data_IF_301622042278
#
_entry.id   IF_301622042278
#
_cell.length_a   1.000
_cell.length_b   1.000
_cell.length_c   1.000
_cell.angle_alpha   90.00
_cell.angle_beta   90.00
_cell.angle_gamma   90.00
#
_symmetry.space_group_name_H-M   'P 1'
#
loop_
_entity.id
_entity.type
_entity.pdbx_description
1 polymer ?
#
# COMPACT_ATOMS: atom_id res chain seq x y z
N UNK A 1 -35.72 -28.92 -4.71
CA UNK A 1 -36.65 -28.59 -3.27
C UNK A 1 -36.04 -28.87 -2.20
N UNK A 2 -35.62 -29.95 -1.79
CA UNK A 2 -35.33 -29.91 -0.13
C UNK A 2 -34.33 -28.72 0.30
N UNK A 3 -33.18 -28.79 -0.96
CA UNK A 3 -32.07 -27.75 -0.57
C UNK A 3 -32.63 -25.95 -0.09
N UNK A 4 -33.50 -25.54 -1.05
CA UNK A 4 -33.82 -24.45 -0.95
C UNK A 4 -34.80 -24.63 0.56
N UNK A 5 -35.38 -25.38 0.81
CA UNK A 5 -36.08 -25.12 1.79
C UNK A 5 -34.81 -25.04 3.16
N UNK A 6 -34.32 -26.08 3.31
CA UNK A 6 -33.01 -26.02 4.17
C UNK A 6 -31.97 -24.51 4.29
N UNK A 7 -31.66 -24.10 3.22
CA UNK A 7 -31.20 -22.63 2.82
C UNK A 7 -32.15 -22.05 3.40
N UNK A 8 -33.89 -21.22 3.65
CA UNK A 8 -34.52 -20.46 3.69
C UNK A 8 -34.70 -20.62 5.42
N UNK A 9 -34.65 -22.05 5.84
CA UNK A 9 -34.62 -21.96 7.12
C UNK A 9 -33.30 -21.61 8.05
N UNK A 10 -32.00 -21.96 7.16
CA UNK A 10 -30.72 -21.02 7.66
C UNK A 10 -30.79 -19.47 7.94
N UNK A 11 -31.16 -19.13 6.89
CA UNK A 11 -31.28 -17.60 6.82
C UNK A 11 -32.23 -17.28 7.65
N UNK A 12 -34.12 -18.13 7.98
CA UNK A 12 -34.40 -17.02 9.12
C UNK A 12 -34.30 -17.41 10.34
N UNK A 13 -33.51 -18.66 10.62
CA UNK A 13 -32.90 -18.71 11.86
C UNK A 13 -31.40 -17.70 12.60
N UNK A 14 -31.02 -17.38 10.79
CA UNK A 14 -29.76 -15.94 11.35
C UNK A 14 -30.46 -14.77 11.80
N UNK A 15 -31.59 -14.02 10.50
CA UNK A 15 -32.71 -13.23 10.73
C UNK A 15 -33.26 -13.04 12.46
N UNK A 16 -33.74 -14.17 12.76
CA UNK A 16 -34.17 -14.19 13.90
C UNK A 16 -32.78 -14.01 14.99
N UNK A 17 -31.58 -14.39 14.79
CA UNK A 17 -30.61 -14.46 16.05
C UNK A 17 -30.19 -12.84 15.84
N UNK A 18 -30.23 -12.55 14.51
CA UNK A 18 -30.06 -10.84 14.87
C UNK A 18 -30.90 -10.05 15.40
N UNK A 19 -32.11 -10.28 15.02
CA UNK A 19 -32.97 -9.48 15.46
C UNK A 19 -33.30 -9.81 17.33
N UNK A 20 -33.00 -10.52 17.51
CA UNK A 20 -32.72 -11.15 19.20
C UNK A 20 -31.70 -10.11 20.13
N UNK A 21 -30.84 -10.20 19.18
CA UNK A 21 -29.42 -9.13 19.62
C UNK A 21 -30.25 -8.20 19.69
N UNK A 22 -30.23 -7.33 18.16
CA UNK A 22 -30.99 -5.92 18.30
C UNK A 22 -32.26 -5.81 19.81
N UNK A 23 -33.04 -6.52 19.78
CA UNK A 23 -33.62 -6.59 21.03
C UNK A 23 -33.40 -6.63 22.03
N UNK A 24 -32.21 -7.25 22.83
CA UNK A 24 -31.25 -7.36 23.38
C UNK A 24 -30.92 -5.99 24.04
N UNK A 25 -30.57 -5.45 22.99
CA UNK A 25 -29.28 -4.39 22.80
C UNK A 25 -30.30 -2.99 22.95
N UNK A 26 -31.39 -3.17 22.66
CA UNK A 26 -32.70 -1.65 22.75
C UNK A 26 -33.47 -1.28 24.02
N UNK A 27 -33.56 -3.42 24.60
CA UNK A 27 -33.53 -4.00 25.97
C UNK A 27 -32.54 -3.42 26.81
N UNK A 28 -31.32 -3.53 26.63
CA UNK A 28 -30.43 -2.53 27.77
C UNK A 28 -30.34 -1.30 27.66
N UNK A 29 -30.31 -1.15 26.71
CA UNK A 29 -30.38 0.47 26.13
C UNK A 29 -31.67 1.67 27.34
N UNK A 30 -33.02 0.88 26.85
CA UNK A 30 -34.35 1.15 27.76
C UNK A 30 -33.79 1.09 29.20
N UNK A 31 -33.26 0.19 29.69
CA UNK A 31 -33.25 -0.24 30.69
C UNK A 31 -31.99 0.72 31.60
N UNK A 32 -31.31 0.99 30.91
CA UNK A 32 -29.96 1.69 31.21
C UNK A 32 -30.37 3.11 31.60
N UNK A 33 -31.69 3.52 30.48
CA UNK A 33 -31.55 5.41 30.26
C UNK A 33 -33.06 5.17 31.37
N UNK A 34 -33.36 4.40 31.88
CA UNK A 34 -34.92 4.13 32.80
C UNK A 34 -34.13 4.16 34.67
N UNK A 35 -32.75 3.33 34.39
CA UNK A 35 -32.73 2.93 36.34
C UNK A 35 -31.44 3.63 36.27
N UNK A 36 -30.36 4.22 35.13
CA UNK A 36 -29.47 5.16 35.86
C UNK A 36 -29.28 6.74 35.80
N UNK A 37 -29.02 7.08 36.75
CA UNK A 37 -29.06 8.80 36.86
C UNK A 37 -28.71 8.88 35.46
N UNK A 38 -28.51 9.74 34.86
CA UNK A 38 -28.29 10.78 33.77
C UNK A 38 -26.64 11.19 33.60
N UNK A 39 -26.29 11.40 34.65
CA UNK A 39 -24.77 11.81 35.06
C UNK A 39 -23.98 10.56 35.55
N UNK A 40 -24.50 9.08 35.75
CA UNK A 40 -23.70 7.84 35.47
C UNK A 40 -23.12 7.64 34.09
N UNK A 41 -24.62 7.87 33.37
CA UNK A 41 -24.32 7.67 31.48
C UNK A 41 -23.10 8.18 31.42
N UNK A 42 -23.57 9.98 31.38
CA UNK A 42 -22.53 10.50 30.87
C UNK A 42 -20.86 10.03 31.44
N UNK A 43 -20.69 9.87 32.50
CA UNK A 43 -19.05 9.47 33.18
C UNK A 43 -18.80 8.08 32.49
N UNK A 44 -20.10 7.09 32.36
CA UNK A 44 -19.19 5.83 31.84
C UNK A 44 -18.75 6.47 29.88
N UNK A 45 -19.78 7.25 29.72
CA UNK A 45 -19.41 7.35 28.17
C UNK A 45 -18.59 8.04 27.71
N UNK A 46 -18.44 8.80 28.95
CA UNK A 46 -16.66 9.50 28.58
C UNK A 46 -15.58 9.13 28.70
N UNK A 47 -15.44 7.82 30.12
CA UNK A 47 -14.15 7.02 30.38
C UNK A 47 -14.30 5.84 28.99
N UNK A 48 -15.30 5.50 28.47
CA UNK A 48 -15.54 4.89 26.98
C UNK A 48 -14.62 5.46 26.04
N UNK A 49 -14.91 6.98 25.88
CA UNK A 49 -14.16 8.02 24.52
C UNK A 49 -12.83 8.04 25.10
N UNK A 50 -12.85 7.98 26.67
CA UNK A 50 -10.75 7.98 26.70
C UNK A 50 -10.44 6.64 26.39
N UNK A 51 -11.05 5.38 26.70
CA UNK A 51 -10.32 3.87 26.56
C UNK A 51 -10.64 3.61 25.34
N UNK A 52 -11.45 3.87 24.42
CA UNK A 52 -11.34 4.05 22.82
C UNK A 52 -10.64 5.35 22.30
N UNK A 53 -10.25 6.44 22.50
CA UNK A 53 -8.98 7.01 22.11
C UNK A 53 -7.80 6.47 22.36
N UNK A 54 -7.58 6.16 23.35
CA UNK A 54 -6.11 5.56 23.55
C UNK A 54 -6.03 4.44 22.92
N UNK A 55 -7.12 2.71 22.37
CA UNK A 55 -7.04 1.87 21.32
C UNK A 55 -6.48 2.54 20.49
N UNK A 56 -7.36 3.70 19.72
CA UNK A 56 -7.17 3.94 18.37
C UNK A 56 -5.98 4.63 18.10
N UNK A 57 -5.34 5.12 19.08
CA UNK A 57 -3.79 5.85 19.23
C UNK A 57 -2.81 4.41 19.12
N UNK A 58 -3.09 3.49 19.80
CA UNK A 58 -2.26 2.14 19.88
C UNK A 58 -2.08 1.79 18.70
N UNK A 59 -3.38 1.42 18.29
CA UNK A 59 -3.79 1.01 16.46
C UNK A 59 -2.78 1.69 15.56
N UNK A 60 -3.25 2.68 15.91
CA UNK A 60 -2.42 3.94 14.73
C UNK A 60 -1.10 3.93 14.61
N UNK A 61 -0.58 3.72 16.03
CA UNK A 61 1.06 3.81 16.13
C UNK A 61 1.68 2.78 15.80
N UNK A 62 1.22 1.42 16.05
CA UNK A 62 1.36 0.03 15.57
C UNK A 62 1.36 0.24 14.21
N UNK A 63 0.12 0.19 13.46
CA UNK A 63 0.29 0.49 11.69
C UNK A 63 0.89 1.62 11.22
N UNK A 64 1.10 2.96 11.94
CA UNK A 64 1.25 4.09 11.42
C UNK A 64 3.05 4.25 11.42
N UNK A 65 3.57 2.82 12.66
CA UNK A 65 5.02 2.74 12.25
C UNK A 65 6.22 2.20 10.92
N UNK A 66 4.93 0.76 10.47
CA UNK A 66 5.78 0.39 9.53
C UNK A 66 5.57 1.26 8.17
N UNK A 67 4.12 2.18 8.03
CA UNK A 67 3.89 3.05 6.92
C UNK A 67 5.25 4.18 6.99
N UNK A 68 5.67 4.22 8.24
CA UNK A 68 6.73 5.61 8.05
C UNK A 68 7.92 4.83 8.14
N UNK A 69 7.77 3.70 8.53
CA UNK A 69 9.81 2.91 8.11
C UNK A 69 9.80 2.68 6.37
N UNK A 70 9.02 2.47 5.86
CA UNK A 70 8.42 2.54 4.37
C UNK A 70 8.77 3.69 3.65
N UNK A 71 8.29 4.59 4.29
CA UNK A 71 7.88 6.11 3.89
C UNK A 71 9.61 6.39 3.72
N UNK A 72 10.26 6.41 5.05
CA UNK A 72 11.31 6.53 5.16
C UNK A 72 13.03 5.74 3.93
N UNK A 73 12.70 4.68 4.05
CA UNK A 73 13.39 3.70 2.96
C UNK A 73 13.17 4.13 1.15
N UNK A 74 11.81 4.70 1.24
CA UNK A 74 11.34 5.23 -0.06
C UNK A 74 11.91 6.73 -0.34
N UNK A 75 11.91 7.14 0.97
CA UNK A 75 12.83 8.73 0.26
C UNK A 75 14.50 8.25 0.49
N UNK A 76 14.92 7.65 1.09
CA UNK A 76 16.24 7.69 0.88
C UNK A 76 16.76 6.70 -0.12
N UNK A 77 15.82 5.81 -1.30
CA UNK A 77 16.00 5.45 -2.11
C UNK A 77 15.98 6.52 -3.41
N UNK A 78 15.37 7.53 -3.13
CA UNK A 78 14.73 8.71 -4.31
C UNK A 78 15.98 9.07 -4.56
N UNK A 79 16.56 9.96 -3.15
CA UNK A 79 17.91 10.43 -3.08
C UNK A 79 18.94 10.03 -3.22
N UNK A 80 19.34 8.81 -2.95
CA UNK A 80 20.51 8.00 -3.61
C UNK A 80 20.22 8.09 -5.20
N UNK A 81 19.37 7.86 -5.67
CA UNK A 81 19.60 7.28 -7.23
C UNK A 81 18.94 8.80 -7.63
N UNK A 82 18.47 9.83 -7.06
CA UNK A 82 18.70 10.87 -8.15
C UNK A 82 20.24 11.81 -7.97
N UNK A 83 20.78 11.23 -6.52
CA UNK A 83 22.13 12.19 -6.77
C UNK A 83 23.17 11.16 -7.70
N UNK A 84 23.32 10.04 -7.85
CA UNK A 84 23.82 8.44 -8.78
C UNK A 84 23.16 9.37 -10.24
N UNK A 85 22.47 9.25 -10.36
CA UNK A 85 22.00 9.85 -11.92
C UNK A 85 20.41 10.91 -11.76
N UNK A 86 21.39 12.06 -11.86
CA UNK A 86 20.75 13.45 -11.88
C UNK A 86 20.17 13.74 -12.98
N UNK A 87 19.18 14.13 -12.67
CA UNK A 87 18.17 14.96 -14.31
C UNK A 87 19.03 15.64 -15.30
N UNK A 88 19.64 16.63 -14.91
CA UNK A 88 20.79 17.59 -16.00
C UNK A 88 22.09 16.53 -16.82
N UNK A 89 21.97 15.20 -15.52
CA UNK A 89 23.26 14.22 -16.98
C UNK A 89 22.79 13.64 -17.51
N UNK A 90 21.17 13.39 -17.87
CA UNK A 90 20.44 12.29 -18.30
C UNK A 90 21.20 12.55 -20.07
N UNK A 91 21.30 11.33 -20.90
CA UNK A 91 22.19 11.35 -22.57
C UNK A 91 23.13 11.31 -22.40
N UNK A 92 24.17 12.06 -21.04
CA UNK A 92 25.37 12.02 -20.82
C UNK A 92 25.90 10.48 -20.29
N UNK A 93 25.11 10.47 -18.87
CA UNK A 93 25.93 9.61 -18.28
C UNK A 93 25.21 8.15 -17.58
N UNK A 94 23.27 8.64 -18.16
CA UNK A 94 22.65 7.54 -18.09
C UNK A 94 21.63 7.60 -19.44
N UNK A 95 20.79 6.26 -19.85
CA UNK A 95 19.64 6.95 -20.57
C UNK A 95 18.89 5.63 -19.95
N UNK A 96 17.59 5.84 -20.50
CA UNK A 96 16.35 4.57 -20.38
C UNK A 96 16.54 4.19 -21.49
N UNK A 97 16.63 2.93 -21.21
CA UNK A 97 16.35 1.80 -22.74
C UNK A 97 15.33 0.74 -22.52
N UNK A 98 14.93 0.11 -23.60
CA UNK A 98 13.81 -1.03 -23.41
C UNK A 98 14.64 -2.20 -24.18
N UNK A 99 13.90 -3.35 -24.69
CA UNK A 99 14.47 -4.52 -25.78
C UNK A 99 12.66 -4.62 -26.66
N UNK A 100 13.53 -3.97 -28.04
CA UNK A 100 12.38 -4.21 -29.10
C UNK A 100 11.73 -5.67 -28.97
N UNK A 101 12.28 -6.61 -28.24
CA UNK A 101 11.55 -7.94 -28.26
C UNK A 101 11.13 -8.47 -26.74
N UNK A 102 11.03 -7.34 -26.11
CA UNK A 102 10.08 -7.64 -24.52
C UNK A 102 10.06 -6.20 -23.98
N UNK A 103 9.05 -5.81 -24.49
CA UNK A 103 8.75 -3.99 -24.66
C UNK A 103 7.79 -4.69 -23.55
N UNK A 104 7.77 -3.94 -22.80
CA UNK A 104 7.46 -3.22 -21.18
C UNK A 104 8.26 -3.54 -19.79
N UNK A 105 9.40 -3.73 -19.89
CA UNK A 105 10.41 -3.71 -19.32
C UNK A 105 11.36 -2.50 -19.18
N UNK A 106 11.63 -1.87 -18.50
CA UNK A 106 12.29 -0.73 -18.66
C UNK A 106 13.59 -0.62 -17.83
N UNK A 107 14.83 -0.50 -18.60
CA UNK A 107 15.83 -0.17 -17.89
C UNK A 107 16.87 1.13 -18.19
N UNK A 108 17.40 1.07 -17.29
CA UNK A 108 18.07 2.45 -16.59
C UNK A 108 19.67 1.81 -17.42
N UNK A 109 20.09 2.42 -18.21
CA UNK A 109 22.11 2.15 -19.01
C UNK A 109 22.73 3.16 -18.36
N UNK A 110 23.53 2.59 -17.56
CA UNK A 110 24.70 3.76 -16.96
C UNK A 110 25.79 3.50 -18.26
N UNK A 111 26.08 4.68 -18.65
CA UNK A 111 27.21 5.07 -19.57
C UNK A 111 28.74 5.02 -19.16
N UNK A 112 28.64 4.96 -18.15
CA UNK A 112 30.08 4.88 -17.87
C UNK A 112 30.50 3.60 -16.94
N UNK A 113 29.67 2.74 -16.48
CA UNK A 113 29.71 1.75 -15.98
C UNK A 113 29.15 0.48 -16.98
N UNK A 114 28.71 1.02 -18.09
CA UNK A 114 28.33 -0.15 -19.11
C UNK A 114 27.00 -0.78 -18.44
N UNK A 115 26.36 -0.78 -17.18
CA UNK A 115 25.78 -1.31 -16.78
C UNK A 115 24.07 -1.38 -16.85
N UNK A 116 22.95 -2.27 -17.21
CA UNK A 116 21.87 -2.15 -17.47
C UNK A 116 20.86 -2.40 -16.11
N UNK A 117 20.33 -1.76 -16.09
CA UNK A 117 19.62 -1.74 -14.10
C UNK A 117 18.36 -1.76 -14.77
N UNK A 118 17.15 -2.62 -14.52
CA UNK A 118 16.32 -2.97 -14.76
C UNK A 118 15.72 -2.00 -13.53
N UNK A 119 14.18 -1.13 -13.88
CA UNK A 119 13.34 -0.31 -13.03
C UNK A 119 12.35 -1.19 -12.77
N UNK A 120 12.21 -1.17 -11.07
CA UNK A 120 11.26 -2.40 -10.89
C UNK A 120 10.09 -2.28 -11.55
N UNK A 121 9.35 -1.05 -11.77
CA UNK A 121 7.82 -0.54 -11.98
C UNK A 121 8.13 0.80 -12.27
N UNK A 122 6.54 0.93 -12.80
CA UNK A 122 6.32 2.59 -13.11
C UNK A 122 6.40 3.41 -12.07
N UNK A 123 5.70 2.71 -10.90
CA UNK A 123 5.62 3.64 -9.60
C UNK A 123 7.31 4.21 -9.44
N UNK A 124 8.44 3.17 -9.46
CA UNK A 124 9.65 4.09 -9.02
C UNK A 124 10.23 4.91 -10.57
N UNK A 125 9.90 4.77 -11.54
CA UNK A 125 9.58 5.47 -12.58
C UNK A 125 9.48 6.94 -12.38
N UNK A 126 8.04 7.45 -11.68
CA UNK A 126 7.44 8.46 -11.15
C UNK A 126 7.76 9.01 -10.18
N UNK A 127 8.56 7.82 -8.82
CA UNK A 127 8.89 8.59 -7.97
C UNK A 127 10.50 9.30 -8.19
N UNK A 128 11.19 8.67 -9.15
CA UNK A 128 12.63 9.51 -9.47
C UNK A 128 12.49 9.90 -10.93
N UNK A 129 11.40 10.78 -11.13
CA UNK A 129 10.87 11.49 -12.36
C UNK A 129 12.07 11.56 -13.85
N UNK A 130 11.34 10.13 -14.11
CA UNK A 130 12.38 10.15 -14.78
C UNK A 130 10.88 9.50 -16.18
N UNK A 131 10.05 9.67 -15.55
CA UNK A 131 8.79 9.05 -16.97
C UNK A 131 8.95 10.23 -18.11
N UNK A 132 9.36 11.23 -18.22
CA UNK A 132 9.49 12.47 -18.95
C UNK A 132 10.66 11.75 -19.98
N UNK A 133 11.76 11.10 -19.97
CA UNK A 133 13.02 10.65 -20.68
C UNK A 133 12.25 9.35 -21.39
N UNK A 134 12.97 10.10 -22.94
CA UNK A 134 12.49 9.04 -24.02
C UNK A 134 13.58 7.89 -23.91
N UNK A 135 12.35 6.64 -23.91
CA UNK A 135 12.95 5.47 -24.21
C UNK A 135 13.24 5.12 -25.38
N UNK A 136 14.74 4.68 -25.07
CA UNK A 136 15.09 4.32 -26.58
C UNK A 136 15.02 2.73 -26.18
N UNK A 137 14.36 1.97 -27.50
CA UNK A 137 13.83 0.98 -27.89
C UNK A 137 15.35 0.19 -28.41
N UNK A 138 16.22 -0.61 -27.96
CA UNK A 138 17.42 -1.68 -28.24
C UNK A 138 16.83 -2.82 -29.11
N UNK A 139 17.52 -2.94 -30.65
CA UNK A 139 17.61 -4.41 -30.85
C UNK A 139 18.59 -5.65 -29.81
N UNK A 140 18.18 -6.68 -29.79
CA UNK A 140 17.99 -7.60 -28.88
C UNK A 140 19.21 -8.00 -28.89
N UNK A 141 20.25 -8.36 -29.61
CA UNK A 141 21.96 -8.27 -29.71
C UNK A 141 22.44 -6.90 -28.91
N UNK A 142 22.06 -6.02 -28.65
CA UNK A 142 22.58 -4.82 -28.50
C UNK A 142 22.17 -4.67 -27.32
N UNK A 143 20.72 -4.96 -26.64
CA UNK A 143 20.38 -5.12 -25.47
C UNK A 143 21.36 -5.66 -24.33
N UNK A 144 21.31 -7.13 -25.06
CA UNK A 144 21.99 -8.05 -24.28
C UNK A 144 23.69 -7.87 -23.83
N UNK A 145 24.02 -7.34 -24.73
CA UNK A 145 25.47 -7.24 -25.11
C UNK A 145 26.55 -6.55 -23.55
N UNK A 146 24.83 -5.19 -22.68
CA UNK A 146 24.86 -4.62 -21.67
C UNK A 146 25.10 -5.87 -20.39
N UNK A 147 25.91 -5.42 -19.40
CA UNK A 147 26.37 -6.34 -18.37
C UNK A 147 24.81 -5.93 -17.43
N UNK A 148 24.50 -6.92 -16.73
CA UNK A 148 23.49 -6.70 -16.04
C UNK A 148 23.62 -6.27 -14.66
N UNK A 149 23.39 -5.06 -14.14
CA UNK A 149 23.53 -4.04 -12.31
C UNK A 149 22.14 -4.57 -11.70
N UNK A 150 22.81 -4.30 -10.44
CA UNK A 150 21.26 -4.07 -9.46
C UNK A 150 20.09 -3.43 -9.91
N UNK A 151 19.03 -3.83 -9.52
CA UNK A 151 17.69 -3.62 -10.23
C UNK A 151 17.29 -2.18 -8.66
N UNK A 152 16.59 -1.16 -10.06
CA UNK A 152 16.58 0.10 -8.95
C UNK A 152 15.34 0.06 -8.54
N UNK A 153 14.58 0.06 -7.28
CA UNK A 153 13.53 0.26 -6.92
C UNK A 153 13.39 1.19 -5.71
N UNK A 154 12.62 2.12 -5.38
CA UNK A 154 12.26 2.93 -4.16
C UNK A 154 11.45 2.36 -3.33
N UNK A 155 10.65 1.15 -3.49
CA UNK A 155 9.51 0.83 -2.52
C UNK A 155 10.23 -0.77 -2.41
N UNK A 156 10.09 -1.27 -1.23
CA UNK A 156 10.36 -2.85 -1.03
C UNK A 156 9.35 -4.12 -1.41
N UNK A 157 8.34 -3.46 -2.08
CA UNK A 157 7.31 -4.68 -2.58
C UNK A 157 7.80 -5.89 -3.31
N UNK A 158 8.19 -6.95 -3.54
CA UNK A 158 7.90 -8.20 -3.85
C UNK A 158 6.56 -8.26 -4.51
N UNK A 159 6.02 -7.69 -5.10
CA UNK A 159 4.69 -8.13 -5.56
C UNK A 159 3.52 -6.82 -5.33
N UNK A 160 3.46 -5.89 -6.40
CA UNK A 160 2.51 -5.43 -6.87
C UNK A 160 2.07 -5.95 -8.40
#
# INVERSE_FOLDING_TARGET
MKEVLKFSQKIRKFLNSLLLLFILVFILFVLTHLLLPLQLISVISDDFNKVAIGIAALVTAYFGSSYFREELSRKRAIEYYRKKYPPEKYQKTFKIIESEDGPGAVFLLDLESLHKHHIWNMKTMYDLGWQLYKRESLPNEKFLSYLIGDPIRTRGDLGE
#
